data_IF_138312497396
#
_entry.id   IF_138312497396
#
_cell.length_a   1.000
_cell.length_b   1.000
_cell.length_c   1.000
_cell.angle_alpha   90.00
_cell.angle_beta   90.00
_cell.angle_gamma   90.00
#
_symmetry.space_group_name_H-M   'P 1'
#
loop_
_entity.id
_entity.type
_entity.pdbx_description
1 polymer ?
#
# COMPACT_ATOMS: atom_id res chain seq x y z
N UNK A 1 20.19 -2.81 0.39
CA UNK A 1 20.02 -2.97 -0.87
C UNK A 1 21.44 -3.13 -1.92
N UNK A 2 21.26 -3.84 -2.73
CA UNK A 2 22.43 -5.06 -3.06
C UNK A 2 22.31 -3.38 -4.25
N UNK A 3 24.41 -3.27 -4.55
CA UNK A 3 24.48 -2.63 -5.34
C UNK A 3 24.22 -3.28 -7.00
N UNK A 4 24.24 -4.13 -7.31
CA UNK A 4 23.96 -5.04 -8.46
C UNK A 4 22.42 -4.67 -8.93
N UNK A 5 21.29 -4.80 -7.72
CA UNK A 5 20.14 -4.55 -8.10
C UNK A 5 19.89 -2.91 -8.69
N UNK A 6 20.69 -1.29 -8.18
CA UNK A 6 20.61 -0.13 -8.27
C UNK A 6 21.12 -0.51 -9.65
N UNK A 7 21.89 -1.57 -10.48
CA UNK A 7 22.25 -1.21 -12.19
C UNK A 7 21.60 -1.63 -13.17
N UNK A 8 20.27 -2.22 -12.56
CA UNK A 8 19.35 -2.75 -13.49
C UNK A 8 18.40 -1.76 -13.56
N UNK A 9 18.32 -2.03 -14.68
CA UNK A 9 17.79 -0.32 -15.76
C UNK A 9 16.01 -0.11 -15.03
N UNK A 10 15.54 -1.50 -14.51
CA UNK A 10 14.26 -1.67 -14.11
C UNK A 10 14.47 -0.43 -12.49
N UNK A 11 15.28 -1.55 -11.51
CA UNK A 11 15.26 -0.67 -10.51
C UNK A 11 15.47 0.89 -10.39
N UNK A 12 16.26 1.09 -11.22
CA UNK A 12 16.68 2.44 -11.94
C UNK A 12 15.37 3.25 -12.05
N UNK A 13 14.87 2.60 -12.26
CA UNK A 13 13.44 3.53 -13.42
C UNK A 13 12.40 3.47 -12.30
N UNK A 14 12.29 2.26 -10.98
CA UNK A 14 11.28 2.49 -10.21
C UNK A 14 11.86 3.20 -8.89
N UNK A 15 13.30 3.63 -8.83
CA UNK A 15 13.73 4.39 -7.67
C UNK A 15 13.84 6.12 -8.49
N UNK A 16 13.92 6.30 -9.15
CA UNK A 16 13.43 7.62 -10.08
C UNK A 16 12.42 8.20 -10.65
N UNK A 17 11.08 6.66 -10.91
CA UNK A 17 10.09 6.98 -11.64
C UNK A 17 8.67 6.72 -10.75
N UNK A 18 8.91 5.96 -9.65
CA UNK A 18 7.95 5.03 -8.64
C UNK A 18 7.64 4.39 -9.55
N UNK A 19 6.05 3.81 -8.78
CA UNK A 19 5.68 2.54 -9.43
C UNK A 19 4.34 3.40 -9.60
N UNK A 20 3.59 2.54 -10.60
CA UNK A 20 1.93 3.18 -10.65
C UNK A 20 1.21 3.14 -9.34
N UNK A 21 -0.03 3.83 -9.44
CA UNK A 21 -0.64 3.03 -8.60
C UNK A 21 -1.57 2.25 -8.76
N UNK A 22 -1.61 1.20 -7.75
CA UNK A 22 -2.31 0.08 -8.00
C UNK A 22 -3.74 0.19 -6.59
N UNK A 23 -5.13 -0.10 -7.30
CA UNK A 23 -5.83 0.50 -6.04
C UNK A 23 -6.59 -0.99 -6.17
N UNK A 24 -7.27 -1.14 -5.06
CA UNK A 24 -8.17 -2.15 -4.18
C UNK A 24 -9.46 -1.63 -3.78
N UNK A 25 -10.63 -1.73 -4.42
CA UNK A 25 -11.93 -1.57 -3.61
C UNK A 25 -11.99 -3.11 -2.93
N UNK A 26 -12.59 -2.85 -2.01
CA UNK A 26 -12.83 -3.56 -0.85
C UNK A 26 -14.79 -3.85 -1.41
N UNK A 27 -14.84 -5.40 -1.39
CA UNK A 27 -15.99 -5.89 -1.41
C UNK A 27 -16.53 -5.65 -0.11
N UNK A 28 -17.77 -6.18 -0.38
CA UNK A 28 -18.69 -6.04 1.13
C UNK A 28 -18.47 -6.71 2.45
N UNK A 29 -18.17 -5.98 3.09
CA UNK A 29 -17.15 -6.94 4.94
C UNK A 29 -18.47 -6.54 5.06
N UNK A 30 -19.16 -7.65 5.71
CA UNK A 30 -20.40 -8.04 6.55
C UNK A 30 -19.94 -8.00 7.88
N UNK A 31 -21.04 -7.86 8.88
CA UNK A 31 -20.77 -7.66 10.43
C UNK A 31 -19.29 -9.13 11.19
N UNK A 32 -18.82 -8.84 11.89
CA UNK A 32 -17.56 -9.58 11.93
C UNK A 32 -16.85 -10.38 11.52
N UNK A 33 -16.64 -9.87 10.09
CA UNK A 33 -15.87 -10.16 8.91
C UNK A 33 -14.56 -9.68 8.58
N UNK A 34 -13.97 -9.98 7.90
CA UNK A 34 -12.62 -9.07 7.18
C UNK A 34 -12.22 -9.29 5.67
N UNK A 35 -11.35 -8.52 5.08
CA UNK A 35 -10.96 -8.85 4.16
C UNK A 35 -9.54 -8.37 4.19
N UNK A 36 -8.95 -9.33 3.09
CA UNK A 36 -7.13 -9.43 3.12
C UNK A 36 -7.48 -8.76 1.06
N UNK A 37 -6.29 -7.91 1.00
CA UNK A 37 -5.00 -7.39 0.03
C UNK A 37 -3.98 -8.31 0.26
N UNK A 38 -3.40 -9.11 -0.43
CA UNK A 38 -1.92 -9.50 -0.40
C UNK A 38 -1.38 -8.94 -1.59
N UNK A 39 -0.38 -7.87 -1.42
CA UNK A 39 -0.05 -7.10 -2.87
C UNK A 39 0.63 -8.40 -3.95
N UNK A 40 1.57 -9.26 -3.18
CA UNK A 40 1.84 -10.37 -4.50
C UNK A 40 0.39 -10.99 -5.20
N UNK A 41 -0.61 -11.52 -4.65
CA UNK A 41 -1.78 -12.10 -5.39
C UNK A 41 -2.61 -11.13 -5.76
N UNK A 42 -2.82 -9.43 -5.21
CA UNK A 42 -3.61 -9.04 -5.65
C UNK A 42 -3.11 -8.08 -6.56
N UNK A 43 -1.82 -8.18 -6.78
CA UNK A 43 -1.51 -6.82 -7.87
C UNK A 43 -0.26 -7.41 -7.90
N UNK A 44 -0.42 -8.68 -9.16
CA UNK A 44 0.79 -9.44 -9.76
C UNK A 44 1.50 -8.20 -10.06
N UNK A 45 1.26 -7.39 -10.92
CA UNK A 45 2.21 -6.58 -11.96
C UNK A 45 2.74 -5.96 -10.46
N UNK A 46 2.57 -5.33 -9.41
CA UNK A 46 3.43 -5.04 -8.18
C UNK A 46 5.08 -5.45 -8.62
N UNK A 47 4.86 -7.14 -8.46
CA UNK A 47 6.34 -7.57 -7.95
C UNK A 47 7.28 -6.35 -8.74
N UNK A 48 7.46 -6.28 -9.85
CA UNK A 48 8.23 -5.40 -10.31
C UNK A 48 9.18 -3.81 -9.80
N UNK A 49 7.98 -3.41 -8.60
CA UNK A 49 7.92 -2.32 -8.26
C UNK A 49 8.27 -2.78 -6.14
N UNK A 50 7.87 -3.65 -5.93
CA UNK A 50 8.22 -3.89 -4.78
C UNK A 50 9.57 -3.72 -3.86
N UNK A 51 9.33 -3.42 -2.84
CA UNK A 51 8.07 -3.24 -1.65
C UNK A 51 7.73 -1.55 -2.12
N UNK A 52 6.49 -2.10 -1.75
CA UNK A 52 5.17 -0.90 -2.28
C UNK A 52 5.35 -0.13 -0.26
N UNK A 53 5.67 1.30 -0.63
CA UNK A 53 6.25 1.59 0.60
C UNK A 53 4.88 2.82 0.68
N UNK A 54 3.78 2.75 0.29
CA UNK A 54 2.78 4.14 0.54
C UNK A 54 1.73 3.67 0.31
N UNK A 55 0.83 3.60 1.19
CA UNK A 55 -0.52 3.16 1.74
C UNK A 55 -1.74 4.33 1.73
N UNK A 56 -2.87 4.29 0.83
CA UNK A 56 -3.76 5.37 1.76
C UNK A 56 -4.95 4.65 1.22
N UNK A 57 -5.70 4.73 2.50
CA UNK A 57 -6.93 3.86 2.79
C UNK A 57 -8.02 4.65 2.91
N UNK A 58 -9.25 4.90 2.43
CA UNK A 58 -10.53 5.45 2.31
C UNK A 58 -11.21 4.72 2.96
N UNK A 59 -12.15 5.16 4.07
CA UNK A 59 -12.96 4.48 4.68
C UNK A 59 -14.08 5.42 4.32
N UNK A 60 -15.10 5.37 3.64
CA UNK A 60 -16.46 6.01 3.50
C UNK A 60 -17.51 5.80 3.35
N UNK A 61 -17.83 4.71 3.99
CA UNK A 61 -18.55 3.53 5.02
C UNK A 61 -18.93 4.21 6.37
N UNK A 62 -19.82 3.87 6.87
CA UNK A 62 -20.60 5.01 8.11
C UNK A 62 -20.12 4.19 9.64
N UNK A 63 -19.10 2.96 9.20
CA UNK A 63 -18.57 2.17 10.42
C UNK A 63 -16.92 2.79 10.48
N UNK A 64 -17.16 2.27 12.05
CA UNK A 64 -15.58 2.40 12.38
C UNK A 64 -15.08 0.61 12.08
N UNK A 65 -13.99 0.86 11.60
CA UNK A 65 -12.95 -0.36 11.06
C UNK A 65 -11.85 -0.71 11.83
N UNK A 66 -11.13 -1.78 12.02
CA UNK A 66 -10.26 -2.19 12.16
C UNK A 66 -9.11 -2.67 11.58
N UNK A 67 -8.33 -1.86 11.50
CA UNK A 67 -6.78 -1.85 10.41
C UNK A 67 -5.59 -2.78 11.01
N UNK A 68 -5.59 -3.76 10.05
CA UNK A 68 -3.98 -4.21 10.12
C UNK A 68 -3.09 -4.50 8.74
N UNK A 69 -1.64 -3.80 8.87
CA UNK A 69 -0.88 -3.88 7.76
C UNK A 69 0.46 -5.33 8.23
N UNK A 70 0.45 -6.09 7.38
CA UNK A 70 1.74 -6.96 7.54
C UNK A 70 0.96 -7.85 8.48
N UNK A 71 -0.36 -8.07 9.14
CA UNK A 71 -0.22 -8.70 9.98
C UNK A 71 0.25 -7.86 11.55
N UNK A 72 0.23 -6.58 11.72
CA UNK A 72 0.07 -5.77 12.76
C UNK A 72 -0.72 -5.26 12.76
N UNK A 73 -1.74 -5.05 14.31
CA UNK A 73 -3.03 -4.01 14.36
C UNK A 73 -2.50 -2.43 14.45
N UNK A 74 -3.00 -1.91 13.24
CA UNK A 74 -2.67 -0.69 13.22
C UNK A 74 -3.97 0.75 14.13
N UNK A 75 -5.01 -0.13 15.16
CA UNK A 75 -5.97 0.10 15.29
C UNK A 75 -7.22 0.46 14.42
N UNK A 76 -7.69 1.57 14.87
CA UNK A 76 -9.25 1.83 14.18
C UNK A 76 -9.10 2.67 12.95
N UNK A 77 -9.95 2.63 12.17
CA UNK A 77 -9.86 3.14 10.33
C UNK A 77 -11.67 3.95 10.57
N UNK A 78 -11.84 5.04 11.65
CA UNK A 78 -12.43 5.50 11.59
C UNK A 78 -13.52 5.87 10.63
N UNK A 79 -15.19 5.78 10.72
CA UNK A 79 -15.93 6.32 9.26
C UNK A 79 -15.23 7.75 8.95
N UNK A 80 -15.14 7.50 7.75
CA UNK A 80 -14.90 8.52 6.82
C UNK A 80 -13.92 9.55 7.02
N UNK A 81 -12.43 8.91 7.44
CA UNK A 81 -11.44 9.32 7.72
C UNK A 81 -10.41 8.40 6.28
N UNK A 82 -10.02 9.71 6.13
CA UNK A 82 -8.86 8.61 4.70
C UNK A 82 -7.39 8.56 5.80
N UNK A 83 -7.02 7.52 5.79
CA UNK A 83 -5.52 7.02 6.20
C UNK A 83 -4.21 7.00 5.66
N UNK A 84 -3.07 7.51 5.78
CA UNK A 84 -2.19 6.84 5.28
C UNK A 84 -0.92 6.94 6.22
N UNK A 85 -0.06 6.15 5.13
CA UNK A 85 0.80 5.75 6.01
C UNK A 85 2.42 5.60 4.86
N UNK A 86 3.52 6.38 4.54
CA UNK A 86 4.62 6.09 3.99
C UNK A 86 5.53 5.65 4.33
N UNK A 87 6.87 5.71 3.30
CA UNK A 87 8.39 5.29 3.71
C UNK A 87 8.29 3.67 4.54
N UNK A 88 7.04 2.83 4.68
CA UNK A 88 6.94 1.65 4.92
C UNK A 88 6.44 0.41 4.06
N UNK A 89 7.49 -0.24 4.08
CA UNK A 89 6.73 -1.90 3.18
C UNK A 89 5.50 -1.89 3.62
N UNK A 90 4.57 -2.49 2.37
CA UNK A 90 3.07 -2.81 2.80
C UNK A 90 3.37 -4.21 1.79
N UNK A 91 3.29 -5.40 2.43
CA UNK A 91 2.81 -6.38 1.82
C UNK A 91 1.53 -6.93 2.35
N UNK A 92 0.63 -6.69 2.96
CA UNK A 92 -0.70 -7.31 3.28
C UNK A 92 -0.84 -6.22 4.02
N UNK A 93 -2.84 -6.06 3.77
CA UNK A 93 -4.05 -4.89 4.29
C UNK A 93 -4.71 -6.04 5.21
N UNK A 94 -5.20 -5.70 6.13
CA UNK A 94 -6.65 -6.34 6.40
C UNK A 94 -7.08 -5.85 7.18
N UNK A 95 -9.16 -5.32 6.82
CA UNK A 95 -9.84 -4.22 7.22
C UNK A 95 -10.87 -5.55 7.69
N UNK A 96 -11.28 -4.89 8.63
CA UNK A 96 -12.35 -5.90 9.62
C UNK A 96 -13.33 -4.76 9.90
N UNK A 97 -14.40 -5.55 9.95
CA UNK A 97 -15.37 -4.90 10.61
C UNK A 97 -15.91 -5.76 11.83
N UNK A 98 -15.90 -4.95 12.87
CA UNK A 98 -16.46 -5.05 13.71
C UNK A 98 -17.33 -5.10 14.52
N UNK A 99 -17.63 -3.79 14.04
CA UNK A 99 -19.52 -3.43 14.43
C UNK A 99 -20.63 -4.01 14.00
N UNK A 100 -21.59 -4.02 14.04
CA UNK A 100 -22.66 -4.44 14.20
C UNK A 100 -23.54 -4.46 12.80
N UNK A 101 -22.80 -3.42 12.02
CA UNK A 101 -23.62 -3.32 10.45
C UNK A 101 -22.65 -3.39 9.79
N UNK A 102 -23.32 -4.37 8.23
CA UNK A 102 -22.51 -4.67 7.25
C UNK A 102 -22.10 -3.14 6.62
N UNK A 103 -20.98 -3.46 6.07
CA UNK A 103 -20.16 -2.11 4.90
C UNK A 103 -20.41 -3.26 3.31
N UNK A 104 -21.05 -1.74 2.83
CA UNK A 104 -21.22 -2.35 1.18
C UNK A 104 -20.09 -2.02 0.86
N UNK A 105 -20.27 -2.97 -0.28
CA UNK A 105 -18.92 -2.88 -1.58
C UNK A 105 -18.74 -1.78 -2.61
N UNK A 106 -17.52 -1.52 -2.00
CA UNK A 106 -16.80 0.03 -2.71
C UNK A 106 -17.20 1.02 -1.69
N UNK A 107 -17.28 0.85 -0.47
CA UNK A 107 -16.88 2.04 0.35
C UNK A 107 -15.64 2.03 0.69
N UNK A 108 -15.13 1.28 1.06
CA UNK A 108 -13.91 1.33 1.46
C UNK A 108 -12.68 0.77 0.17
N UNK A 109 -11.61 1.23 0.08
CA UNK A 109 -10.70 1.02 -1.01
C UNK A 109 -9.36 2.11 -0.66
N UNK A 110 -8.42 1.01 -1.15
CA UNK A 110 -6.76 0.96 -0.81
C UNK A 110 -6.04 1.79 -2.11
N UNK A 111 -5.06 2.35 -2.12
CA UNK A 111 -4.07 2.65 -3.12
C UNK A 111 -2.64 2.86 -2.40
N UNK A 112 -1.64 1.93 -3.28
CA UNK A 112 -0.93 1.35 -2.92
C UNK A 112 -0.04 1.79 -4.23
N UNK A 113 1.29 2.63 -3.82
CA UNK A 113 2.17 2.61 -4.62
C UNK A 113 3.47 2.45 -4.00
N UNK A 114 5.18 2.64 -4.66
CA UNK A 114 6.28 3.36 -4.22
C UNK A 114 6.30 4.86 -5.29
N UNK A 115 6.50 5.80 -4.14
CA UNK A 115 6.28 7.08 -4.69
C UNK A 115 7.63 6.73 -5.63
N UNK A 116 8.00 8.05 -5.93
CA UNK A 116 9.35 8.25 -7.05
C UNK A 116 10.27 9.11 -5.74
N UNK A 117 11.67 8.70 -5.59
CA UNK A 117 12.66 9.31 -5.08
C UNK A 117 12.80 10.57 -5.13
N UNK A 118 13.01 11.41 -4.84
CA UNK A 118 13.64 12.83 -5.28
C UNK A 118 14.53 13.18 -6.22
N UNK A 119 14.79 14.04 -6.95
CA UNK A 119 15.59 13.86 -7.92
C UNK A 119 17.42 13.97 -7.06
N UNK A 120 17.29 14.84 -5.90
CA UNK A 120 18.30 15.13 -5.48
C UNK A 120 18.63 13.86 -4.45
N UNK A 121 18.38 12.89 -4.33
CA UNK A 121 17.65 11.72 -3.60
C UNK A 121 19.11 11.16 -4.69
N UNK A 122 18.08 10.52 -5.92
CA UNK A 122 18.60 9.77 -6.54
C UNK A 122 19.75 10.22 -7.26
N UNK A 123 20.22 11.69 -7.56
CA UNK A 123 21.56 12.33 -7.86
C UNK A 123 22.40 11.37 -6.91
N UNK A 124 22.36 11.34 -5.32
CA UNK A 124 23.07 11.33 -4.12
C UNK A 124 23.55 9.31 -4.44
N UNK A 125 22.60 9.35 -4.80
CA UNK A 125 22.56 7.25 -4.89
C UNK A 125 23.37 7.15 -5.78
N UNK A 126 23.10 7.80 -7.41
CA UNK A 126 24.00 7.72 -8.23
C UNK A 126 25.21 7.67 -7.75
N UNK A 127 25.48 8.49 -7.25
CA UNK A 127 27.23 8.92 -7.11
C UNK A 127 27.80 7.95 -6.19
N UNK A 128 26.76 7.79 -5.14
CA UNK A 128 27.37 6.42 -4.46
C UNK A 128 27.82 5.42 -4.81
N UNK A 129 26.65 4.84 -5.58
CA UNK A 129 26.67 3.58 -6.33
C UNK A 129 27.21 3.19 -7.51
N UNK A 130 26.53 4.44 -8.33
CA UNK A 130 25.98 4.39 -9.86
C UNK A 130 27.30 4.51 -10.69
N UNK A 131 28.21 4.41 -10.96
CA UNK A 131 28.76 4.48 -12.20
C UNK A 131 29.27 5.74 -12.66
#
# INVERSE_FOLDING_TARGET
MNFYQIKSTRALNTLRDGSPPFFHSFGAIVAGANEYVVVESTFPRARAYEPLTSLVITNNSAENLDLAINGHDYGRLPAGVIWEQTDRPVWSVRITNNDSTNVASGEVAANLQTPPMSQSQFTRLRELYGD
#
